data_IF_361083492608
#
_entry.id   IF_361083492608
#
_cell.length_a   1.000
_cell.length_b   1.000
_cell.length_c   1.000
_cell.angle_alpha   90.00
_cell.angle_beta   90.00
_cell.angle_gamma   90.00
#
_symmetry.space_group_name_H-M   'P 1'
#
loop_
_entity.id
_entity.type
_entity.pdbx_description
1 polymer ?
#
# COMPACT_ATOMS: atom_id res chain seq x y z
N UNK A 1 13.73 -27.87 -92.90
CA UNK A 1 12.86 -27.82 -91.64
C UNK A 1 11.56 -28.58 -91.97
N UNK A 2 11.77 -29.66 -90.67
CA UNK A 2 11.06 -30.80 -90.61
C UNK A 2 10.61 -30.56 -89.30
N UNK A 3 9.12 -30.03 -88.79
CA UNK A 3 8.63 -29.88 -87.63
C UNK A 3 8.16 -31.22 -87.16
N UNK A 4 8.83 -32.00 -86.22
CA UNK A 4 8.75 -32.52 -86.04
C UNK A 4 7.35 -33.04 -85.21
N UNK A 5 5.90 -33.37 -85.50
CA UNK A 5 4.85 -33.77 -85.10
C UNK A 5 5.30 -34.68 -83.89
N UNK A 6 4.96 -34.05 -82.98
CA UNK A 6 4.76 -34.73 -81.67
C UNK A 6 3.21 -35.35 -81.19
N UNK A 7 3.09 -36.37 -81.65
CA UNK A 7 1.88 -37.22 -81.49
C UNK A 7 1.66 -37.69 -79.84
N UNK A 8 1.30 -36.70 -79.48
CA UNK A 8 0.25 -36.97 -77.87
C UNK A 8 0.21 -38.33 -77.38
N UNK A 9 0.60 -39.02 -76.82
CA UNK A 9 -0.14 -40.35 -76.81
C UNK A 9 -1.63 -39.64 -75.79
N UNK A 10 -2.62 -40.71 -75.80
CA UNK A 10 -4.05 -40.36 -74.92
C UNK A 10 -3.51 -40.85 -74.13
N UNK A 11 -3.85 -39.89 -72.79
CA UNK A 11 -3.98 -40.02 -71.04
C UNK A 11 -4.58 -41.61 -70.91
N UNK A 12 -3.82 -42.76 -70.13
CA UNK A 12 -4.39 -43.42 -69.45
C UNK A 12 -5.95 -43.58 -68.38
N UNK A 13 -6.35 -44.05 -67.69
CA UNK A 13 -7.13 -44.11 -67.21
C UNK A 13 -5.72 -44.39 -65.80
N UNK A 14 -5.39 -45.01 -65.84
CA UNK A 14 -4.09 -45.39 -65.10
C UNK A 14 -3.41 -44.29 -64.63
N UNK A 15 -2.90 -43.30 -65.90
CA UNK A 15 -2.08 -42.09 -65.94
C UNK A 15 -2.93 -40.78 -65.01
N UNK A 16 -4.10 -41.29 -64.99
CA UNK A 16 -4.95 -40.16 -64.29
C UNK A 16 -4.99 -41.05 -62.95
N UNK A 17 -5.54 -41.95 -62.57
CA UNK A 17 -5.03 -42.19 -60.90
C UNK A 17 -4.27 -42.05 -60.38
N UNK A 18 -2.79 -42.07 -60.94
CA UNK A 18 -1.57 -41.88 -60.54
C UNK A 18 -1.45 -40.53 -59.51
N UNK A 19 -1.83 -39.41 -60.97
CA UNK A 19 -1.77 -38.45 -60.53
C UNK A 19 -2.80 -38.25 -59.85
N UNK A 20 -3.91 -38.20 -59.32
CA UNK A 20 -5.09 -37.89 -58.13
C UNK A 20 -4.32 -38.37 -56.84
N UNK A 21 -4.01 -39.78 -57.22
CA UNK A 21 -2.62 -40.23 -56.38
C UNK A 21 -1.91 -39.45 -55.08
N UNK A 22 -1.01 -38.75 -56.41
CA UNK A 22 -0.11 -38.13 -55.94
C UNK A 22 -0.17 -36.62 -55.75
N UNK A 23 -1.42 -36.14 -56.29
CA UNK A 23 -2.13 -34.99 -55.76
C UNK A 23 -2.61 -35.01 -54.67
N UNK A 24 -3.13 -36.21 -53.89
CA UNK A 24 -3.82 -36.91 -52.54
C UNK A 24 -2.44 -36.50 -51.46
N UNK A 25 -1.38 -36.91 -51.59
CA UNK A 25 -0.35 -37.33 -50.79
C UNK A 25 0.43 -35.86 -51.03
N UNK A 26 0.06 -35.16 -51.80
CA UNK A 26 0.83 -33.64 -51.93
C UNK A 26 0.10 -32.96 -51.04
N UNK A 27 -1.38 -32.85 -51.63
CA UNK A 27 -2.20 -32.31 -50.23
C UNK A 27 -2.00 -32.33 -48.79
N UNK A 28 -2.50 -33.74 -48.40
CA UNK A 28 -1.75 -34.29 -47.54
C UNK A 28 -0.48 -33.80 -46.28
N UNK A 29 0.26 -34.03 -47.51
CA UNK A 29 1.88 -33.77 -46.47
C UNK A 29 1.98 -31.70 -46.26
N UNK A 30 1.11 -31.22 -46.87
CA UNK A 30 0.99 -29.85 -47.40
C UNK A 30 0.09 -29.50 -46.01
N UNK A 31 -0.49 -30.12 -46.02
CA UNK A 31 -1.55 -29.68 -44.79
C UNK A 31 -0.88 -30.37 -43.54
N UNK A 32 -0.16 -31.34 -43.34
CA UNK A 32 0.79 -31.83 -42.13
C UNK A 32 1.73 -30.98 -42.03
N UNK A 33 2.28 -30.34 -43.09
CA UNK A 33 3.51 -29.26 -42.89
C UNK A 33 3.14 -27.73 -42.56
N UNK A 34 1.15 -27.61 -42.86
CA UNK A 34 0.74 -26.40 -42.36
C UNK A 34 0.28 -26.49 -40.72
N UNK A 35 -0.26 -27.70 -40.61
CA UNK A 35 -0.27 -27.67 -39.44
C UNK A 35 -0.27 -28.04 -38.00
N UNK A 36 0.87 -28.79 -38.24
CA UNK A 36 1.78 -29.10 -37.15
C UNK A 36 2.68 -28.07 -36.79
N UNK A 37 3.12 -26.99 -37.15
CA UNK A 37 3.69 -25.89 -37.00
C UNK A 37 2.24 -24.99 -35.48
N UNK A 38 1.25 -25.59 -36.39
CA UNK A 38 -0.39 -24.64 -35.17
C UNK A 38 -0.43 -25.75 -34.28
N UNK A 39 -0.53 -26.81 -33.79
CA UNK A 39 -0.87 -27.68 -33.17
C UNK A 39 0.50 -27.55 -32.36
N UNK A 40 1.45 -27.10 -32.55
CA UNK A 40 3.11 -26.93 -31.79
C UNK A 40 2.78 -25.55 -30.70
N UNK A 41 2.82 -24.43 -31.76
CA UNK A 41 1.96 -23.22 -30.75
C UNK A 41 0.93 -22.95 -30.34
N UNK A 42 -0.61 -23.56 -30.30
CA UNK A 42 -1.42 -23.86 -29.82
C UNK A 42 -0.78 -24.80 -28.33
N UNK A 43 -0.17 -25.72 -28.27
CA UNK A 43 0.08 -26.51 -27.20
C UNK A 43 1.13 -25.52 -26.23
N UNK A 44 2.10 -24.86 -26.69
CA UNK A 44 2.83 -23.83 -26.35
C UNK A 44 2.17 -22.79 -25.47
N UNK A 45 1.00 -22.44 -26.28
CA UNK A 45 0.22 -21.47 -25.84
C UNK A 45 -0.88 -22.18 -24.49
N UNK A 46 -1.04 -22.72 -24.59
CA UNK A 46 -1.88 -23.87 -23.46
C UNK A 46 -0.83 -23.71 -22.05
N UNK A 47 0.63 -24.09 -22.66
CA UNK A 47 1.41 -24.51 -20.98
C UNK A 47 1.89 -23.13 -20.77
N UNK A 48 2.14 -22.01 -21.34
CA UNK A 48 1.96 -20.76 -21.10
C UNK A 48 0.75 -20.06 -20.45
N UNK A 49 -0.44 -20.15 -20.52
CA UNK A 49 -1.68 -19.98 -20.08
C UNK A 49 -1.85 -20.78 -18.72
N UNK A 50 -1.72 -21.43 -18.70
CA UNK A 50 -1.64 -22.59 -17.34
C UNK A 50 -0.56 -22.04 -16.55
N UNK A 51 0.59 -22.34 -16.91
CA UNK A 51 1.42 -21.08 -16.04
C UNK A 51 1.51 -19.72 -15.53
N UNK A 52 0.30 -18.78 -16.16
CA UNK A 52 0.13 -17.57 -16.13
C UNK A 52 -1.03 -17.65 -15.02
N UNK A 53 -2.05 -18.94 -15.22
CA UNK A 53 -2.95 -18.71 -14.09
C UNK A 53 -2.47 -19.15 -12.97
N UNK A 54 -1.66 -19.94 -12.87
CA UNK A 54 -1.09 -20.61 -11.56
C UNK A 54 -0.64 -19.60 -10.61
N UNK A 55 -0.03 -18.66 -11.34
CA UNK A 55 1.13 -17.62 -10.68
C UNK A 55 0.11 -16.34 -10.72
N UNK A 56 -1.01 -16.40 -11.17
CA UNK A 56 -2.14 -15.54 -10.83
C UNK A 56 -2.68 -15.99 -9.49
N UNK A 57 -3.45 -17.03 -9.42
CA UNK A 57 -3.47 -17.62 -8.08
C UNK A 57 -2.64 -17.41 -6.88
N UNK A 58 -1.46 -17.86 -7.29
CA UNK A 58 -0.46 -17.23 -5.82
C UNK A 58 -0.32 -15.75 -5.50
N UNK A 59 -0.25 -15.22 -6.31
CA UNK A 59 -1.17 -13.11 -6.47
C UNK A 59 -1.91 -12.97 -5.89
N UNK A 60 -3.14 -13.77 -6.20
CA UNK A 60 -4.61 -13.15 -5.14
C UNK A 60 -4.47 -13.96 -4.25
N UNK A 61 -3.86 -15.00 -3.35
CA UNK A 61 -3.88 -15.67 -1.85
C UNK A 61 -2.68 -14.69 -1.51
N UNK A 62 -1.16 -13.98 -1.99
CA UNK A 62 -0.37 -13.18 -1.22
C UNK A 62 -1.28 -11.93 -1.12
N UNK A 63 -1.89 -11.51 -1.92
CA UNK A 63 -2.79 -10.17 -2.03
C UNK A 63 -3.94 -9.90 -0.95
N UNK A 64 -4.35 -11.59 -0.84
CA UNK A 64 -5.67 -11.83 0.28
C UNK A 64 -4.87 -11.69 1.92
N UNK A 65 -4.06 -12.64 1.75
CA UNK A 65 -2.50 -12.74 3.31
C UNK A 65 -2.33 -10.80 3.51
N UNK A 66 -1.99 -10.44 3.21
CA UNK A 66 -1.98 -8.85 3.29
C UNK A 66 -2.67 -7.79 3.15
N UNK A 67 -3.64 -8.10 3.11
CA UNK A 67 -5.16 -7.84 3.54
C UNK A 67 -5.13 -7.83 4.73
N UNK A 68 -5.60 -9.04 4.96
CA UNK A 68 -5.72 -9.41 6.54
C UNK A 68 -4.81 -8.95 7.41
N UNK A 69 -3.64 -8.82 6.81
CA UNK A 69 -2.25 -8.42 7.41
C UNK A 69 -2.54 -6.69 8.14
N UNK A 70 -2.81 -6.26 6.96
CA UNK A 70 -3.55 -4.64 6.69
C UNK A 70 -4.01 -4.39 7.49
N UNK A 71 -5.75 -4.81 7.76
CA UNK A 71 -6.52 -5.07 8.79
C UNK A 71 -6.54 -5.09 10.07
N UNK A 72 -5.38 -6.14 10.48
CA UNK A 72 -4.84 -6.08 11.81
C UNK A 72 -4.37 -5.19 12.23
N UNK A 73 -3.13 -4.71 11.62
CA UNK A 73 -2.17 -3.50 11.79
C UNK A 73 -3.18 -1.93 11.78
N UNK A 74 -4.01 -1.86 11.12
CA UNK A 74 -4.93 -0.85 11.49
C UNK A 74 -5.95 -0.90 12.98
N UNK A 75 -5.98 -2.13 13.12
CA UNK A 75 -7.28 -2.38 14.41
C UNK A 75 -5.83 -2.42 15.48
N UNK A 76 -4.65 -2.93 15.71
CA UNK A 76 -3.64 -2.39 16.75
C UNK A 76 -3.54 -1.25 16.67
N UNK A 77 -3.13 -0.21 15.07
CA UNK A 77 -2.93 1.09 15.93
C UNK A 77 -4.34 1.81 16.10
N UNK A 78 -5.37 1.78 15.86
CA UNK A 78 -6.36 2.18 16.79
C UNK A 78 -6.38 1.90 18.16
N UNK A 79 -6.60 0.73 18.64
CA UNK A 79 -5.99 0.29 19.93
C UNK A 79 -5.30 0.83 20.93
N UNK A 80 -4.21 1.18 19.87
CA UNK A 80 -2.80 1.87 20.43
C UNK A 80 -3.26 3.86 20.47
N UNK A 81 -3.85 4.45 19.86
CA UNK A 81 -4.75 5.42 19.78
C UNK A 81 -5.14 5.75 20.83
N UNK A 82 -6.64 5.01 20.94
CA UNK A 82 -7.19 5.30 22.13
C UNK A 82 -7.03 4.91 23.59
N UNK A 83 -5.82 4.14 23.56
CA UNK A 83 -4.91 4.03 24.93
C UNK A 83 -4.19 5.36 25.13
N UNK A 84 -3.60 5.63 24.47
CA UNK A 84 -3.03 6.81 23.97
C UNK A 84 -3.65 7.99 24.35
N UNK A 85 -4.95 8.62 23.90
CA UNK A 85 -5.76 9.29 24.42
C UNK A 85 -6.46 9.30 26.14
N UNK A 86 -6.69 7.96 26.21
CA UNK A 86 -7.00 7.87 27.65
C UNK A 86 -5.86 8.39 28.74
N UNK A 87 -4.71 7.66 28.19
CA UNK A 87 -3.47 8.16 29.13
C UNK A 87 -3.24 9.99 29.06
N UNK A 88 -3.28 10.30 27.98
CA UNK A 88 -3.04 11.76 27.69
C UNK A 88 -4.70 12.57 28.59
N UNK A 89 -5.62 11.87 28.49
CA UNK A 89 -6.45 12.45 29.42
C UNK A 89 -6.34 12.30 30.83
N UNK A 90 -5.93 10.97 31.62
CA UNK A 90 -5.75 10.86 33.13
C UNK A 90 -4.82 11.22 33.12
N UNK A 91 -3.45 11.96 32.27
CA UNK A 91 -2.49 12.95 33.13
C UNK A 91 -3.03 14.39 33.09
N UNK A 92 -3.95 14.73 31.95
CA UNK A 92 -3.97 16.20 32.18
C UNK A 92 -5.76 16.03 33.75
N UNK A 93 -5.94 15.16 33.84
CA UNK A 93 -7.24 14.98 34.40
C UNK A 93 -7.28 16.38 35.75
N UNK A 94 -6.32 15.98 36.60
CA UNK A 94 -5.66 16.84 37.51
C UNK A 94 -5.13 18.24 37.24
N UNK A 95 -4.86 18.66 35.74
CA UNK A 95 -4.41 19.63 35.25
C UNK A 95 -5.67 20.96 35.16
N UNK A 96 -5.87 21.52 35.93
CA UNK A 96 -6.58 23.13 35.94
C UNK A 96 -6.41 24.16 35.10
N UNK A 97 -6.86 24.91 34.31
CA UNK A 97 -6.69 25.80 33.34
C UNK A 97 -7.13 26.72 34.04
N UNK A 98 -6.25 27.41 34.61
CA UNK A 98 -7.19 29.34 35.08
C UNK A 98 -6.85 30.50 33.82
N UNK A 99 -7.99 31.29 33.62
CA UNK A 99 -7.98 32.26 32.62
C UNK A 99 -7.82 33.19 33.16
N UNK A 100 -7.61 34.39 32.77
CA UNK A 100 -8.06 35.91 33.20
C UNK A 100 -7.41 36.60 34.28
N UNK A 101 -6.41 35.80 34.45
CA UNK A 101 -5.00 36.36 35.86
C UNK A 101 -4.50 37.52 34.49
N UNK A 102 -3.61 38.63 35.36
CA UNK A 102 -2.67 38.96 35.17
C UNK A 102 -1.74 38.83 34.49
N UNK A 103 -0.98 39.06 33.63
CA UNK A 103 0.44 38.62 33.27
C UNK A 103 1.37 38.71 34.01
N UNK A 104 0.77 40.69 34.95
CA UNK A 104 2.51 41.02 35.71
C UNK A 104 2.61 39.83 36.74
N UNK A 105 1.90 38.51 36.73
CA UNK A 105 2.06 37.96 37.94
C UNK A 105 3.49 37.04 37.56
N UNK A 106 4.67 36.72 38.40
CA UNK A 106 5.58 36.02 38.32
C UNK A 106 5.10 34.83 38.15
N UNK A 107 6.01 33.68 37.74
CA UNK A 107 5.70 32.01 37.98
C UNK A 107 5.77 31.82 39.28
N UNK A 108 6.95 32.65 40.44
CA UNK A 108 7.20 32.40 41.52
C UNK A 108 6.11 32.81 42.45
N UNK A 109 5.32 33.96 42.01
CA UNK A 109 4.26 34.19 42.74
C UNK A 109 2.76 33.53 42.39
N UNK A 110 2.56 32.49 41.07
CA UNK A 110 1.40 31.51 40.54
C UNK A 110 0.60 31.36 41.68
N UNK A 111 1.73 30.25 42.88
CA UNK A 111 1.07 29.00 43.92
C UNK A 111 0.29 30.12 44.77
N UNK A 112 1.27 30.94 45.11
CA UNK A 112 0.16 32.28 46.40
C UNK A 112 -1.15 32.28 45.83
N UNK A 113 -0.88 33.17 44.33
CA UNK A 113 -2.16 33.85 43.60
C UNK A 113 -3.26 33.22 43.88
N UNK A 114 -2.89 31.57 42.99
CA UNK A 114 -3.89 30.49 42.72
C UNK A 114 -4.35 30.55 44.07
N UNK A 115 -3.83 29.92 45.35
CA UNK A 115 -4.45 29.98 46.45
C UNK A 115 -5.26 30.96 47.39
N UNK A 116 -4.82 32.12 47.24
CA UNK A 116 -5.87 33.22 47.03
C UNK A 116 -6.63 33.06 45.95
N UNK A 117 -6.86 32.76 45.08
CA UNK A 117 -8.43 32.54 44.35
C UNK A 117 -9.18 31.54 44.49
N UNK A 118 -8.98 30.38 44.54
CA UNK A 118 -9.10 29.52 45.36
C UNK A 118 -10.16 29.53 46.91
N UNK A 119 -9.31 30.47 47.48
CA UNK A 119 -9.88 30.69 49.16
C UNK A 119 -10.92 31.55 49.03
N UNK A 120 -10.66 32.87 47.75
CA UNK A 120 -12.16 33.57 47.38
C UNK A 120 -13.09 32.43 46.29
N UNK A 121 -13.06 31.66 46.12
CA UNK A 121 -14.08 30.92 45.40
C UNK A 121 -14.65 29.67 46.28
N UNK A 122 -14.37 29.31 47.08
CA UNK A 122 -14.58 28.13 47.73
C UNK A 122 -13.87 28.72 49.35
N UNK A 123 -14.67 29.64 50.38
CA UNK A 123 -14.47 30.02 51.58
C UNK A 123 -14.59 28.98 52.23
N UNK A 124 -15.51 28.44 52.76
CA UNK A 124 -15.80 26.88 53.15
C UNK A 124 -14.57 25.99 53.06
N UNK A 125 -13.91 26.05 51.87
CA UNK A 125 -12.92 24.85 51.87
C UNK A 125 -11.57 24.82 53.02
N UNK A 126 -11.30 23.47 53.60
CA UNK A 126 -9.96 23.62 53.75
C UNK A 126 -8.95 23.23 53.55
N UNK A 127 -8.06 24.42 52.79
CA UNK A 127 -7.41 24.63 52.12
C UNK A 127 -5.87 23.21 52.46
N UNK A 128 -5.91 22.55 53.70
CA UNK A 128 -4.96 21.96 53.81
C UNK A 128 -4.84 20.77 52.94
N UNK A 129 -6.55 20.76 51.87
CA UNK A 129 -6.21 19.36 50.85
C UNK A 129 -6.02 20.32 49.43
N UNK A 130 -5.46 21.10 49.21
CA UNK A 130 -4.76 21.74 48.28
C UNK A 130 -3.78 21.70 48.08
N UNK A 131 -3.16 20.32 47.66
CA UNK A 131 -1.89 19.69 47.10
C UNK A 131 -2.05 20.20 45.39
N UNK A 132 -0.89 21.26 45.42
CA UNK A 132 -0.30 21.59 43.98
C UNK A 132 0.80 21.86 43.68
N UNK A 133 1.34 20.50 43.18
CA UNK A 133 2.25 19.96 42.22
C UNK A 133 3.12 21.10 41.35
N UNK A 134 2.61 22.00 40.84
CA UNK A 134 3.16 22.60 39.56
C UNK A 134 2.39 23.54 39.46
N UNK A 135 2.73 24.89 38.91
CA UNK A 135 1.93 26.08 38.86
C UNK A 135 2.48 26.84 37.74
N UNK A 136 2.29 27.19 36.23
CA UNK A 136 2.91 28.11 35.58
C UNK A 136 2.11 28.69 34.22
N UNK A 137 2.76 29.36 34.20
CA UNK A 137 1.77 30.27 32.60
C UNK A 137 1.59 29.43 31.73
N UNK A 138 0.72 29.20 30.47
CA UNK A 138 0.70 27.94 29.72
C UNK A 138 1.25 28.34 28.65
N UNK A 139 1.06 29.70 28.24
CA UNK A 139 2.09 30.41 27.11
C UNK A 139 3.00 30.72 28.09
N UNK A 140 4.59 30.19 27.25
CA UNK A 140 6.14 30.95 27.79
C UNK A 140 5.80 32.17 26.83
N UNK A 141 6.28 32.91 27.73
CA UNK A 141 6.62 34.32 26.97
C UNK A 141 7.75 34.25 25.77
N UNK A 142 7.67 34.03 24.62
CA UNK A 142 8.64 33.88 23.87
C UNK A 142 9.80 34.44 24.32
N UNK A 143 10.59 33.36 24.54
CA UNK A 143 12.09 33.43 24.58
C UNK A 143 12.52 33.85 23.46
N UNK A 144 13.44 35.21 24.38
CA UNK A 144 13.80 36.20 23.04
C UNK A 144 15.26 35.48 22.73
N UNK A 145 15.29 34.79 22.87
CA UNK A 145 16.78 34.10 22.56
C UNK A 145 16.54 32.41 22.62
N UNK A 146 16.52 32.25 21.00
CA UNK A 146 17.01 31.11 19.98
C UNK A 146 16.42 31.63 18.65
N UNK A 147 16.88 31.71 17.99
CA UNK A 147 17.41 31.61 16.28
C UNK A 147 18.91 31.38 16.53
N UNK A 148 19.21 29.79 16.38
CA UNK A 148 20.53 29.67 16.22
C UNK A 148 20.25 27.79 16.60
N UNK A 149 20.10 26.84 15.97
CA UNK A 149 20.90 26.79 14.45
C UNK A 149 20.27 26.01 13.50
N UNK A 150 20.30 26.53 12.06
CA UNK A 150 20.44 25.35 10.95
C UNK A 150 21.38 24.62 10.80
N UNK A 151 21.46 23.31 10.19
CA UNK A 151 21.03 22.60 9.58
C UNK A 151 21.41 20.89 9.92
N UNK A 152 19.97 20.48 9.35
CA UNK A 152 19.97 18.95 9.09
C UNK A 152 21.66 18.15 8.03
N UNK A 153 22.15 17.63 8.84
CA UNK A 153 23.61 16.88 8.09
C UNK A 153 22.65 15.90 7.31
N UNK A 154 22.65 15.71 6.34
CA UNK A 154 22.10 14.53 5.15
C UNK A 154 23.12 14.16 5.59
N UNK A 155 22.99 12.72 5.78
CA UNK A 155 23.69 11.54 6.00
C UNK A 155 23.53 10.88 4.39
N UNK A 156 25.09 11.02 3.96
CA UNK A 156 24.99 10.05 2.29
C UNK A 156 25.21 8.82 2.56
N UNK A 157 24.55 8.01 1.58
CA UNK A 157 24.16 6.60 1.50
C UNK A 157 24.72 5.60 1.96
#
# INVERSE_FOLDING_TARGET
>A
MATSDRTEAPLTRTDMQDFLADFKWSVAEELERKLSPIMEAMADLTARTQATETKMEGVQESVHAHTEELQDLRDQLRILEDSNEDLNKRTRWHNIRVRGLPETVSTDLLPDTLTRVFQYLLPDATMTDLLMERAHHALRAPSANTGRYSSATLLPY
#
